data_IF_817945897184
#
_entry.id   IF_817945897184
#
_cell.length_a   1.000
_cell.length_b   1.000
_cell.length_c   1.000
_cell.angle_alpha   90.00
_cell.angle_beta   90.00
_cell.angle_gamma   90.00
#
_symmetry.space_group_name_H-M   'P 1'
#
loop_
_entity.id
_entity.type
_entity.pdbx_description
1 polymer ?
#
# COMPACT_ATOMS: atom_id res chain seq x y z
N UNK A 1 8.58 -5.86 22.00
CA UNK A 1 7.93 -5.29 20.53
C UNK A 1 6.32 -4.70 20.86
N UNK A 2 6.05 -4.64 22.24
CA UNK A 2 4.73 -3.97 22.74
C UNK A 2 4.80 -2.67 22.36
N UNK A 3 5.79 -1.80 22.30
CA UNK A 3 5.98 -0.06 22.07
C UNK A 3 5.65 -0.08 20.78
N UNK A 4 6.20 -0.93 19.46
CA UNK A 4 6.21 -0.27 18.54
C UNK A 4 4.83 -0.96 17.78
N UNK A 5 4.42 -1.61 18.27
CA UNK A 5 2.71 -2.38 17.52
C UNK A 5 1.70 -1.15 18.43
N UNK A 6 2.04 -0.44 19.46
CA UNK A 6 1.07 0.53 20.13
C UNK A 6 1.70 1.90 19.02
N UNK A 7 2.72 1.62 18.55
CA UNK A 7 2.95 2.99 17.34
C UNK A 7 2.32 2.69 16.22
N UNK A 8 2.32 1.97 15.12
CA UNK A 8 1.72 1.25 13.97
C UNK A 8 0.55 1.51 14.50
N UNK A 9 -0.45 1.30 15.38
CA UNK A 9 -1.85 1.11 15.87
C UNK A 9 -1.82 2.86 15.83
N UNK A 10 -1.33 3.12 16.71
CA UNK A 10 -1.50 5.01 16.52
C UNK A 10 -1.74 5.75 15.25
N UNK A 11 -0.65 5.77 14.91
CA UNK A 11 -0.05 6.25 13.60
C UNK A 11 -0.87 5.68 12.32
N UNK A 12 -1.25 4.61 11.98
CA UNK A 12 -2.60 4.43 11.33
C UNK A 12 -4.15 4.40 11.84
N UNK A 13 -4.35 4.89 12.65
CA UNK A 13 -5.55 5.39 13.61
C UNK A 13 -6.18 6.65 12.26
N UNK A 14 -7.15 7.26 12.22
CA UNK A 14 -8.13 8.19 11.49
C UNK A 14 -7.78 9.14 12.60
N UNK A 15 -7.58 10.59 11.95
CA UNK A 15 -7.25 11.80 12.45
C UNK A 15 -7.71 12.97 11.80
N UNK A 16 -6.70 13.87 11.53
CA UNK A 16 -6.68 14.97 10.90
C UNK A 16 -6.17 14.54 8.95
N UNK A 17 -6.16 13.38 8.97
CA UNK A 17 -6.15 12.15 7.42
C UNK A 17 -6.77 11.18 8.36
N UNK A 18 -7.60 10.73 7.10
CA UNK A 18 -7.64 9.18 7.29
C UNK A 18 -6.97 8.07 7.09
N UNK A 19 -8.03 6.67 7.63
CA UNK A 19 -6.48 5.38 7.78
C UNK A 19 -6.38 5.21 6.32
N UNK A 20 -7.31 5.49 5.11
CA UNK A 20 -7.03 5.45 3.73
C UNK A 20 -5.98 6.16 3.18
N UNK A 21 -5.61 7.45 3.24
CA UNK A 21 -4.70 8.19 3.24
C UNK A 21 -3.42 7.86 3.58
N UNK A 22 -3.60 7.52 4.86
CA UNK A 22 -2.55 6.75 5.86
C UNK A 22 -1.84 6.00 5.02
N UNK A 23 -2.28 4.95 4.59
CA UNK A 23 -2.02 3.41 4.13
C UNK A 23 -1.29 4.02 2.68
N UNK A 24 -1.87 4.90 1.86
CA UNK A 24 -1.47 5.22 0.78
C UNK A 24 -0.13 5.96 0.77
N UNK A 25 0.07 6.61 1.72
CA UNK A 25 1.31 7.18 2.31
C UNK A 25 2.23 6.53 2.72
N UNK A 26 1.99 5.23 3.68
CA UNK A 26 2.74 4.27 4.18
C UNK A 26 3.17 3.47 3.09
N UNK A 27 2.24 3.37 1.87
CA UNK A 27 2.94 2.05 0.37
C UNK A 27 3.72 2.95 -0.25
N UNK A 28 3.19 4.50 -0.57
CA UNK A 28 4.74 5.45 -1.17
C UNK A 28 5.89 5.43 -0.86
N UNK A 29 5.88 5.08 0.96
CA UNK A 29 7.20 4.72 1.48
C UNK A 29 7.59 3.57 1.56
N UNK A 30 6.92 2.61 1.95
CA UNK A 30 7.57 1.22 1.18
C UNK A 30 7.83 1.13 -0.07
N UNK A 31 7.47 1.42 -1.09
CA UNK A 31 8.27 1.20 -2.57
C UNK A 31 9.44 2.25 -2.70
N UNK A 32 9.28 3.48 -1.92
CA UNK A 32 10.76 4.34 -1.80
C UNK A 32 11.67 3.45 -1.00
N UNK A 33 11.24 3.12 0.37
CA UNK A 33 12.30 2.54 0.87
C UNK A 33 12.70 0.43 0.55
N UNK A 34 11.86 0.19 -0.55
CA UNK A 34 12.17 -1.20 -1.20
C UNK A 34 11.85 -2.21 -0.06
N UNK A 35 10.86 -2.24 0.65
CA UNK A 35 9.96 -3.21 1.46
C UNK A 35 9.18 -4.20 0.86
N UNK A 36 9.47 -5.46 0.00
CA UNK A 36 8.94 -6.14 -0.51
C UNK A 36 7.82 -6.68 0.59
N UNK A 37 7.94 -7.05 1.61
CA UNK A 37 6.92 -7.17 2.53
C UNK A 37 5.99 -6.04 3.20
N UNK A 38 6.31 -4.95 3.28
CA UNK A 38 5.44 -3.50 3.34
C UNK A 38 4.82 -3.57 2.23
N UNK A 39 5.09 -3.37 0.80
CA UNK A 39 4.43 -3.01 -0.12
C UNK A 39 3.56 -4.04 0.02
N UNK A 40 3.44 -5.36 -0.17
CA UNK A 40 2.39 -6.35 -0.12
C UNK A 40 1.09 -5.78 1.27
N UNK A 41 1.61 -5.32 2.05
CA UNK A 41 0.64 -5.48 3.49
C UNK A 41 0.46 -3.95 3.39
N UNK A 42 0.67 -3.04 3.03
CA UNK A 42 0.26 -1.82 2.73
C UNK A 42 -1.10 -1.32 1.19
N UNK A 43 -0.62 -2.55 0.28
CA UNK A 43 -1.23 -2.46 -0.98
C UNK A 43 -2.61 -3.24 -0.17
N UNK A 44 -2.93 -4.43 0.12
CA UNK A 44 -4.08 -5.08 0.77
C UNK A 44 -4.57 -4.18 1.83
N UNK A 45 -3.71 -3.57 2.99
CA UNK A 45 -5.09 -2.74 3.86
C UNK A 45 -5.13 -1.48 3.58
N UNK A 46 -4.64 -0.57 2.06
CA UNK A 46 -5.00 -0.10 1.07
C UNK A 46 -6.46 -0.24 0.57
N UNK A 47 -6.64 -1.47 -0.45
CA UNK A 47 -7.94 -2.03 -1.00
C UNK A 47 -8.58 -1.74 0.61
N UNK A 48 -8.26 -2.36 1.77
CA UNK A 48 -9.27 -2.74 2.48
C UNK A 48 -9.60 -1.67 3.57
N UNK A 49 -8.68 -0.48 3.57
CA UNK A 49 -9.41 0.73 3.89
C UNK A 49 -10.35 1.72 2.57
N UNK A 50 -10.44 0.67 1.57
CA UNK A 50 -11.40 1.60 0.24
C UNK A 50 -10.47 2.18 -0.53
N UNK A 51 -8.96 1.97 -0.87
CA UNK A 51 -8.41 2.79 -1.79
C UNK A 51 -8.83 1.84 -3.60
N UNK A 52 -8.86 2.77 -4.74
CA UNK A 52 -9.12 2.55 -5.64
C UNK A 52 -7.56 2.21 -5.96
N UNK A 53 -8.21 1.49 -7.38
CA UNK A 53 -6.58 0.91 -7.54
C UNK A 53 -6.01 2.22 -8.86
N UNK A 54 -6.83 3.55 -8.98
CA UNK A 54 -6.09 4.42 -9.50
C UNK A 54 -5.97 5.33 -8.50
N UNK A 55 -6.53 5.52 -7.30
CA UNK A 55 -5.86 6.43 -6.10
C UNK A 55 -4.30 5.44 -5.60
N UNK A 56 -4.58 4.00 -5.75
CA UNK A 56 -2.88 3.42 -5.89
C UNK A 56 -2.18 3.57 -6.74
N UNK A 57 -2.04 3.44 -8.07
CA UNK A 57 -1.28 3.90 -9.39
C UNK A 57 -1.16 5.68 -9.14
N UNK A 58 -1.52 6.72 -8.45
CA UNK A 58 -0.83 8.06 -8.34
C UNK A 58 -0.37 7.74 -7.70
N UNK A 59 -0.04 7.74 -6.29
CA UNK A 59 0.86 6.94 -5.52
C UNK A 59 2.17 6.46 -5.90
N UNK A 60 2.13 5.14 -6.58
CA UNK A 60 3.40 4.94 -7.40
C UNK A 60 3.92 5.94 -7.70
N UNK A 61 3.14 6.54 -9.35
CA UNK A 61 3.66 7.59 -9.70
C UNK A 61 4.04 8.22 -8.32
N UNK A 62 4.17 8.92 -8.01
CA UNK A 62 4.79 9.63 -6.87
C UNK A 62 6.10 9.09 -6.12
N UNK A 63 5.95 7.71 -6.14
CA UNK A 63 6.89 7.28 -5.36
C UNK A 63 7.57 7.02 -6.57
N UNK A 64 7.67 6.72 -7.89
CA UNK A 64 8.61 6.76 -8.86
C UNK A 64 8.67 8.53 -9.38
N UNK A 65 8.39 9.22 -9.18
CA UNK A 65 8.97 10.54 -9.65
C UNK A 65 9.85 10.94 -7.90
N UNK A 66 9.81 10.21 -7.05
CA UNK A 66 10.90 10.71 -5.70
C UNK A 66 11.84 9.70 -5.97
N UNK A 67 11.80 8.65 -5.95
CA UNK A 67 12.42 7.29 -5.91
C UNK A 67 13.54 7.18 -6.91
N UNK A 68 13.15 7.45 -8.33
CA UNK A 68 13.94 7.21 -9.60
C UNK A 68 13.46 5.82 -10.08
N UNK A 69 14.94 5.25 -10.75
CA UNK A 69 14.57 4.39 -11.45
C UNK A 69 14.45 2.66 -10.69
N UNK A 70 15.17 2.73 -9.38
CA UNK A 70 14.98 1.80 -8.66
C UNK A 70 13.47 1.72 -8.01
N UNK A 71 12.54 2.38 -7.62
CA UNK A 71 11.17 2.47 -7.58
C UNK A 71 10.88 1.97 -8.43
N UNK A 72 10.63 2.17 -9.74
CA UNK A 72 10.18 1.63 -10.87
C UNK A 72 10.07 0.13 -10.48
N UNK A 73 11.23 -0.75 -10.12
CA UNK A 73 10.88 -2.04 -10.10
C UNK A 73 10.05 -2.58 -9.01
N UNK A 74 9.90 -1.95 -7.44
CA UNK A 74 8.67 -1.91 -6.62
C UNK A 74 7.67 -1.35 -7.01
N UNK A 75 7.32 -0.51 -7.75
CA UNK A 75 6.35 -0.17 -7.92
C UNK A 75 5.44 -1.25 -9.22
N UNK A 76 6.19 -1.79 -9.87
CA UNK A 76 5.68 -2.85 -10.60
C UNK A 76 5.13 -3.96 -9.38
N UNK A 77 6.13 -4.15 -8.61
CA UNK A 77 5.65 -5.15 -7.55
C UNK A 77 4.37 -4.88 -6.98
N UNK A 78 4.29 -3.80 -6.17
CA UNK A 78 3.11 -2.90 -5.40
C UNK A 78 2.02 -3.71 -6.51
N UNK A 79 1.88 -3.35 -8.19
CA UNK A 79 1.41 -3.23 -8.72
C UNK A 79 0.82 -5.05 -9.54
N UNK A 80 1.78 -5.57 -9.22
CA UNK A 80 1.48 -7.10 -9.18
C UNK A 80 0.62 -7.55 -8.42
N UNK A 81 1.10 -7.24 -7.18
CA UNK A 81 0.39 -7.49 -5.83
C UNK A 81 -1.12 -7.30 -5.96
N UNK A 82 -1.11 -6.45 -6.34
CA UNK A 82 -2.94 -5.36 -6.69
C UNK A 82 -3.54 -5.87 -7.61
N UNK A 83 -2.67 -6.84 -8.24
CA UNK A 83 -3.92 -7.71 -9.45
C UNK A 83 -3.92 -8.97 -8.67
N UNK A 84 -2.88 -9.52 -7.90
CA UNK A 84 -3.18 -10.81 -7.16
C UNK A 84 -4.41 -11.00 -6.21
N UNK A 85 -4.47 -9.67 -5.53
CA UNK A 85 -5.41 -9.48 -4.47
C UNK A 85 -6.61 -9.40 -5.03
N UNK A 86 -6.64 -8.37 -6.32
CA UNK A 86 -8.04 -8.47 -6.87
C UNK A 86 -8.36 -9.28 -7.49
N UNK A 87 -7.51 -10.46 -8.59
CA UNK A 87 -8.14 -11.58 -8.54
C UNK A 87 -8.73 -12.75 -7.25
N UNK A 88 -8.16 -12.90 -6.33
CA UNK A 88 -8.46 -13.20 -4.95
C UNK A 88 -9.55 -13.14 -4.35
N UNK A 89 -9.99 -11.89 -4.81
CA UNK A 89 -11.55 -11.31 -4.10
C UNK A 89 -12.49 -11.97 -5.01
N UNK A 90 -12.02 -11.93 -6.63
CA UNK A 90 -12.80 -12.39 -7.59
C UNK A 90 -13.26 -13.80 -7.46
N UNK A 91 -12.24 -14.85 -6.71
CA UNK A 91 -12.24 -16.26 -6.77
C UNK A 91 -13.05 -16.15 -5.33
N UNK A 92 -13.14 -15.55 -4.50
CA UNK A 92 -14.07 -15.45 -3.09
C UNK A 92 -15.55 -15.24 -3.34
N UNK A 93 -15.73 -14.13 -4.01
CA UNK A 93 -17.20 -14.17 -4.82
C UNK A 93 -17.95 -15.34 -5.23
N UNK A 94 -17.18 -16.45 -5.89
CA UNK A 94 -17.82 -17.45 -6.66
C UNK A 94 -17.59 -18.41 -5.96
N UNK A 95 -17.67 -18.23 -5.01
CA UNK A 95 -17.44 -20.15 -3.86
C UNK A 95 -18.69 -19.48 -2.51
#
# INVERSE_FOLDING_TARGET
>A
MGGFAQLHKAAGADGALDGKTKELIALGIAVTVRCEGCIVCHVQDSLTAGATREEIQEVLGVAVLMGGGPSVVYACEALEALDELATADAGAALS
#
